data_IF_470889363081
#
_entry.id   IF_470889363081
#
_cell.length_a   1.000
_cell.length_b   1.000
_cell.length_c   1.000
_cell.angle_alpha   90.00
_cell.angle_beta   90.00
_cell.angle_gamma   90.00
#
_symmetry.space_group_name_H-M   'P 1'
#
loop_
_entity.id
_entity.type
_entity.pdbx_description
1 polymer ?
#
# COMPACT_ATOMS: atom_id res chain seq x y z
N UNK A 1 71.68 18.21 6.77
CA UNK A 1 70.39 19.55 6.63
C UNK A 1 69.13 19.10 6.70
N UNK A 2 68.22 19.45 7.15
CA UNK A 2 66.86 19.76 7.50
C UNK A 2 66.23 19.13 6.20
N UNK A 3 64.72 18.98 6.01
CA UNK A 3 63.80 18.93 5.14
C UNK A 3 63.66 17.41 3.96
N UNK A 4 62.12 16.94 4.53
CA UNK A 4 60.70 17.13 4.54
C UNK A 4 60.31 16.87 3.22
N UNK A 5 59.35 16.34 2.64
CA UNK A 5 58.26 15.54 3.13
C UNK A 5 57.62 14.70 1.87
N UNK A 6 56.25 14.10 2.62
CA UNK A 6 55.22 14.04 1.50
C UNK A 6 55.13 12.74 0.62
N UNK A 7 55.51 11.64 1.16
CA UNK A 7 54.99 10.56 0.38
C UNK A 7 53.44 10.24 -0.06
N UNK A 8 53.29 9.91 -0.74
CA UNK A 8 52.14 8.89 -1.81
C UNK A 8 51.28 9.75 -2.80
N UNK A 9 51.12 8.85 -3.59
CA UNK A 9 50.60 9.10 -4.83
C UNK A 9 48.96 8.36 -4.43
N UNK A 10 48.16 8.31 -5.49
CA UNK A 10 46.96 7.48 -6.10
C UNK A 10 46.01 7.10 -5.61
N UNK A 11 44.79 7.78 -5.53
CA UNK A 11 43.39 7.02 -6.53
C UNK A 11 42.40 6.48 -5.84
N UNK A 12 41.24 7.03 -5.88
CA UNK A 12 39.61 6.57 -5.40
C UNK A 12 39.29 7.43 -5.24
N UNK A 13 38.30 7.80 -6.28
CA UNK A 13 37.31 8.81 -6.11
C UNK A 13 35.97 7.92 -6.04
N UNK A 14 35.97 7.07 -4.95
CA UNK A 14 34.72 6.35 -4.35
C UNK A 14 33.65 7.20 -4.62
N UNK A 15 32.69 6.76 -5.69
CA UNK A 15 31.58 7.49 -5.54
C UNK A 15 30.13 6.70 -4.41
N UNK A 16 30.52 7.27 -3.85
CA UNK A 16 29.43 6.74 -2.16
C UNK A 16 27.91 6.70 -3.21
N UNK A 17 27.77 5.54 -3.04
CA UNK A 17 26.21 5.44 -3.73
C UNK A 17 25.48 4.54 -2.44
N UNK A 18 25.06 5.83 -1.63
CA UNK A 18 23.93 5.50 -0.92
C UNK A 18 22.39 5.00 -1.50
N UNK A 19 22.75 3.40 -0.92
CA UNK A 19 22.09 2.67 -1.01
C UNK A 19 21.09 2.80 0.13
N UNK A 20 19.94 3.37 0.23
CA UNK A 20 19.13 3.16 1.51
C UNK A 20 19.26 2.15 1.72
N UNK A 21 19.49 2.19 3.45
CA UNK A 21 19.57 0.92 4.46
C UNK A 21 18.35 0.60 4.64
N UNK A 22 17.11 0.05 3.24
CA UNK A 22 16.01 -0.68 3.96
C UNK A 22 16.39 -1.29 4.82
N UNK A 23 15.87 -1.12 6.17
CA UNK A 23 16.08 -2.34 7.21
C UNK A 23 14.60 -2.87 7.39
N UNK A 24 14.69 -4.04 7.48
CA UNK A 24 12.91 -4.45 7.03
C UNK A 24 13.19 -5.33 8.77
N UNK A 25 12.53 -4.03 9.42
CA UNK A 25 11.95 -4.47 11.05
C UNK A 25 10.82 -5.66 11.12
N UNK A 26 11.08 -6.68 11.61
CA UNK A 26 9.72 -7.76 12.06
C UNK A 26 9.01 -7.03 12.49
N UNK A 27 7.52 -7.25 12.38
CA UNK A 27 6.29 -6.59 12.63
C UNK A 27 5.77 -5.30 12.15
N UNK A 28 6.21 -5.11 11.16
CA UNK A 28 5.57 -4.17 10.53
C UNK A 28 5.09 -4.00 9.37
N UNK A 29 4.76 -5.40 8.80
CA UNK A 29 3.95 -6.57 7.77
C UNK A 29 4.63 -5.78 6.32
N UNK A 30 5.81 -5.66 6.33
CA UNK A 30 6.54 -4.77 4.96
C UNK A 30 6.57 -3.33 4.60
N UNK A 31 5.63 -2.73 5.95
CA UNK A 31 5.86 -0.96 5.99
C UNK A 31 7.31 -0.65 5.51
N UNK A 32 7.64 0.28 5.20
CA UNK A 32 9.15 0.64 4.44
C UNK A 32 9.03 2.43 5.52
N UNK A 33 9.64 2.68 6.60
CA UNK A 33 10.24 3.60 7.46
C UNK A 33 11.26 4.41 6.29
N UNK A 34 11.18 5.83 6.66
CA UNK A 34 12.28 6.72 6.43
C UNK A 34 13.68 6.25 7.71
N UNK A 35 14.94 6.50 7.66
CA UNK A 35 15.81 6.70 8.02
C UNK A 35 15.99 7.89 9.30
N UNK A 36 14.79 8.71 8.95
CA UNK A 36 14.71 10.04 9.79
C UNK A 36 13.36 10.63 10.46
N UNK A 37 12.83 9.07 10.35
CA UNK A 37 11.10 9.16 11.10
C UNK A 37 11.93 9.47 12.67
N UNK A 38 10.83 10.37 13.42
CA UNK A 38 10.54 10.83 14.00
C UNK A 38 10.25 9.48 15.38
N UNK A 39 10.75 8.73 16.29
CA UNK A 39 10.39 8.02 17.47
C UNK A 39 8.43 7.88 17.74
N UNK A 40 8.18 9.39 17.68
CA UNK A 40 6.34 8.91 17.54
C UNK A 40 5.83 8.62 16.43
N UNK A 41 6.56 8.94 15.04
CA UNK A 41 6.44 8.25 13.63
C UNK A 41 6.34 6.88 13.71
N UNK A 42 7.26 6.35 14.63
CA UNK A 42 7.71 5.08 14.63
C UNK A 42 6.62 4.22 15.48
N UNK A 43 6.11 4.84 16.56
CA UNK A 43 5.01 4.11 17.59
C UNK A 43 3.49 4.47 17.02
N UNK A 44 3.75 5.30 16.31
CA UNK A 44 2.20 5.77 15.73
C UNK A 44 2.08 4.55 14.37
N UNK A 45 2.62 4.51 13.48
CA UNK A 45 2.73 3.18 12.50
C UNK A 45 2.92 1.92 13.24
N UNK A 46 3.13 1.72 14.01
CA UNK A 46 3.57 0.50 14.93
C UNK A 46 1.96 0.67 15.59
N UNK A 47 1.30 1.23 16.08
CA UNK A 47 -0.18 1.13 16.72
C UNK A 47 -1.06 0.90 15.68
N UNK A 48 -1.12 1.33 14.39
CA UNK A 48 -2.02 1.43 13.05
C UNK A 48 -1.90 0.38 12.55
N UNK A 49 -0.74 -0.32 12.45
CA UNK A 49 -0.52 -1.96 11.66
C UNK A 49 -1.07 -2.80 13.19
N UNK A 50 -0.84 -2.60 14.31
CA UNK A 50 -1.01 -3.28 14.78
C UNK A 50 -2.83 -3.29 15.04
N UNK A 51 -3.77 -2.51 14.64
CA UNK A 51 -4.57 -2.24 14.63
C UNK A 51 -5.79 -2.93 13.42
N UNK A 52 -4.96 -2.57 11.95
CA UNK A 52 -5.14 -2.97 11.11
C UNK A 52 -4.48 -4.06 10.11
N UNK A 53 -3.45 -4.68 11.09
CA UNK A 53 -2.78 -5.81 10.43
C UNK A 53 -1.77 -5.58 8.83
N UNK A 54 -1.36 -6.03 8.20
CA UNK A 54 -1.16 -6.10 6.96
C UNK A 54 -2.02 -5.20 6.06
N UNK A 55 -3.29 -4.83 5.86
CA UNK A 55 -3.77 -4.38 5.17
C UNK A 55 -3.18 -2.73 5.37
N UNK A 56 -2.91 -2.20 6.62
CA UNK A 56 -2.35 -0.87 7.23
C UNK A 56 -1.11 -1.01 6.96
N UNK A 57 -0.41 -1.82 6.78
CA UNK A 57 1.34 -1.62 5.94
C UNK A 57 0.91 -1.20 4.39
N UNK A 58 0.33 -2.08 3.86
CA UNK A 58 -0.11 -2.15 2.21
C UNK A 58 -0.73 -0.67 1.75
N UNK A 59 -1.72 -0.05 2.71
CA UNK A 59 -2.01 1.43 2.48
C UNK A 59 -1.44 2.42 2.79
N UNK A 60 -0.52 2.33 3.51
CA UNK A 60 1.11 3.24 4.11
C UNK A 60 1.51 3.10 3.05
N UNK A 61 2.04 1.97 2.49
CA UNK A 61 3.00 1.59 1.62
C UNK A 61 2.63 2.67 -0.31
N UNK A 62 1.04 2.85 -0.02
CA UNK A 62 0.71 2.96 -1.36
C UNK A 62 0.53 4.78 -1.42
N UNK A 63 0.07 5.09 -0.05
CA UNK A 63 0.57 6.88 -0.24
C UNK A 63 1.76 7.45 -0.05
N UNK A 64 2.53 6.41 -0.10
CA UNK A 64 3.84 6.86 -0.06
C UNK A 64 4.37 7.08 1.56
N UNK A 65 4.45 6.36 2.00
CA UNK A 65 4.33 6.34 3.69
C UNK A 65 4.04 7.77 4.45
N UNK A 66 2.97 8.10 4.10
CA UNK A 66 2.19 9.30 4.85
C UNK A 66 1.27 8.34 5.59
N UNK A 67 0.98 8.78 6.57
CA UNK A 67 0.57 8.14 8.24
C UNK A 67 -1.26 9.14 7.77
N UNK A 68 -1.25 10.11 7.74
CA UNK A 68 -2.22 10.11 8.00
C UNK A 68 -3.09 10.37 6.84
N UNK A 69 -2.52 10.53 5.30
CA UNK A 69 -3.66 9.86 4.51
C UNK A 69 -4.12 8.40 4.68
N UNK A 70 -2.77 7.87 4.57
CA UNK A 70 -3.35 5.93 5.41
C UNK A 70 -4.14 5.66 6.05
N UNK A 71 -4.22 6.48 7.12
CA UNK A 71 -5.09 6.62 8.24
C UNK A 71 -6.62 7.52 7.43
N UNK A 72 -6.78 8.31 6.89
CA UNK A 72 -7.63 9.15 6.29
C UNK A 72 -8.34 7.91 5.26
N UNK A 73 -7.84 7.03 4.77
CA UNK A 73 -8.53 6.34 3.62
C UNK A 73 -9.00 5.21 3.97
N UNK A 74 -9.16 4.86 5.53
CA UNK A 74 -9.88 4.03 6.62
C UNK A 74 -11.28 4.62 6.82
N UNK A 75 -11.54 5.81 6.04
CA UNK A 75 -13.05 6.28 6.37
C UNK A 75 -13.56 5.90 5.37
N UNK A 76 -13.50 5.44 4.05
CA UNK A 76 -13.51 5.55 2.86
C UNK A 76 -13.45 3.56 2.54
N UNK A 77 -13.46 3.05 3.94
CA UNK A 77 -13.45 1.90 3.62
C UNK A 77 -14.85 0.87 3.45
N UNK A 78 -14.71 0.69 2.36
CA UNK A 78 -16.25 -0.12 1.56
C UNK A 78 -16.08 -1.72 2.34
N UNK A 79 -14.89 -2.25 2.80
CA UNK A 79 -15.39 -3.80 3.29
C UNK A 79 -14.46 -4.72 2.86
N UNK A 80 -14.36 -5.73 3.19
CA UNK A 80 -14.21 -7.07 2.98
C UNK A 80 -14.40 -8.21 2.36
N UNK A 81 -13.94 -8.72 0.90
CA UNK A 81 -14.55 -9.16 -0.15
C UNK A 81 -13.66 -10.65 -0.34
N UNK A 82 -14.48 -11.72 -0.81
CA UNK A 82 -13.50 -12.95 -1.48
C UNK A 82 -12.66 -12.52 -2.45
N UNK A 83 -13.03 -11.40 -3.29
CA UNK A 83 -12.93 -10.77 -4.73
C UNK A 83 -13.85 -9.49 -4.73
N UNK A 84 -12.81 -8.73 -5.69
CA UNK A 84 -13.73 -7.38 -6.57
C UNK A 84 -14.53 -7.79 -7.35
N UNK A 85 -14.90 -8.98 -7.68
CA UNK A 85 -15.60 -8.94 -8.41
C UNK A 85 -17.25 -9.25 -7.30
N UNK A 86 -17.25 -9.77 -6.24
CA UNK A 86 -17.83 -10.01 -5.04
C UNK A 86 -18.39 -8.51 -5.01
N UNK A 87 -17.46 -7.36 -4.66
CA UNK A 87 -17.85 -6.01 -4.24
C UNK A 87 -18.92 -5.39 -5.71
N UNK A 88 -18.14 -5.73 -6.56
CA UNK A 88 -19.20 -4.96 -7.82
C UNK A 88 -20.18 -5.61 -7.91
N UNK A 89 -20.72 -6.95 -7.40
CA UNK A 89 -21.86 -7.46 -7.94
C UNK A 89 -22.84 -7.29 -6.88
N UNK A 90 -21.88 -7.09 -5.55
CA UNK A 90 -22.89 -6.53 -4.12
C UNK A 90 -23.96 -5.27 -4.81
N UNK A 91 -22.88 -4.11 -4.93
CA UNK A 91 -22.90 -2.73 -4.96
C UNK A 91 -23.95 -2.84 -6.33
N UNK A 92 -24.14 -3.27 -7.42
CA UNK A 92 -25.51 -3.33 -8.51
C UNK A 92 -26.60 -3.83 -7.73
N UNK A 93 -26.60 -4.78 -6.65
CA UNK A 93 -27.71 -5.86 -6.14
C UNK A 93 -28.08 -4.41 -4.99
N UNK A 94 -27.51 -3.90 -4.66
CA UNK A 94 -27.99 -2.67 -3.48
C UNK A 94 -28.15 -1.26 -4.25
N UNK A 95 -27.77 -1.53 -5.51
CA UNK A 95 -28.34 0.18 -6.41
C UNK A 95 -29.66 -0.35 -6.95
N UNK A 96 -30.05 -1.59 -6.65
CA UNK A 96 -31.41 -1.94 -7.50
C UNK A 96 -31.14 -2.32 -8.83
N UNK A 97 -29.63 -2.85 -9.49
CA UNK A 97 -29.86 -2.76 -10.53
C UNK A 97 -30.90 -3.76 -11.49
N UNK A 98 -31.42 -3.60 -12.14
CA UNK A 98 -32.41 -4.83 -12.57
C UNK A 98 -32.29 -6.09 -13.69
N UNK A 99 -30.94 -6.75 -13.16
CA UNK A 99 -30.47 -7.66 -14.18
C UNK A 99 -31.80 -8.51 -14.35
N UNK A 100 -31.96 -9.06 -16.04
CA UNK A 100 -32.96 -10.17 -16.16
C UNK A 100 -32.10 -11.46 -15.45
N UNK A 101 -32.72 -12.13 -15.13
CA UNK A 101 -32.31 -13.78 -14.83
C UNK A 101 -31.69 -14.28 -16.11
N UNK A 102 -32.15 -14.55 -17.26
CA UNK A 102 -31.75 -14.86 -18.67
C UNK A 102 -30.10 -14.26 -18.89
N UNK A 103 -29.57 -13.35 -18.01
CA UNK A 103 -28.47 -13.01 -18.46
C UNK A 103 -27.73 -12.29 -17.22
N UNK A 104 -28.01 -12.91 -16.05
CA UNK A 104 -27.20 -12.77 -14.98
C UNK A 104 -25.98 -13.68 -15.19
N UNK A 105 -25.88 -14.95 -15.26
CA UNK A 105 -24.86 -15.74 -15.51
C UNK A 105 -23.75 -15.27 -16.43
N UNK A 106 -24.40 -14.61 -17.26
CA UNK A 106 -23.39 -13.79 -18.76
C UNK A 106 -22.48 -12.28 -18.19
N UNK A 107 -22.88 -11.75 -16.98
CA UNK A 107 -22.24 -10.66 -16.72
C UNK A 107 -20.71 -10.93 -16.10
N UNK A 108 -19.95 -10.33 -16.58
CA UNK A 108 -18.53 -10.71 -16.08
C UNK A 108 -18.02 -9.44 -15.14
N UNK A 109 -18.66 -9.43 -14.02
CA UNK A 109 -18.42 -8.72 -12.55
C UNK A 109 -16.50 -8.29 -12.23
N UNK A 110 -16.09 -9.25 -12.49
CA UNK A 110 -14.34 -9.39 -12.62
C UNK A 110 -14.09 -7.77 -13.12
N UNK A 111 -14.33 -8.07 -14.70
CA UNK A 111 -14.33 -6.89 -15.66
C UNK A 111 -14.54 -5.71 -15.12
N UNK A 112 -16.02 -5.68 -14.65
CA UNK A 112 -16.60 -4.18 -14.05
C UNK A 112 -15.66 -3.87 -12.57
N UNK A 113 -15.09 -4.79 -11.71
CA UNK A 113 -14.55 -4.04 -10.94
C UNK A 113 -13.38 -3.68 -11.37
N UNK A 114 -12.22 -4.31 -12.40
CA UNK A 114 -11.17 -3.97 -12.50
C UNK A 114 -11.42 -2.57 -13.57
N UNK A 115 -12.47 -2.45 -14.34
CA UNK A 115 -12.47 -1.33 -14.85
C UNK A 115 -12.98 0.03 -13.63
N UNK A 116 -13.51 -0.17 -12.81
CA UNK A 116 -13.70 0.61 -11.67
C UNK A 116 -12.48 1.19 -10.96
N UNK A 117 -11.41 0.11 -10.68
CA UNK A 117 -10.63 0.63 -9.71
C UNK A 117 -9.63 0.98 -10.93
N UNK A 118 -9.39 1.03 -12.36
CA UNK A 118 -8.46 1.79 -13.17
C UNK A 118 -8.88 3.33 -13.33
N UNK A 119 -10.64 3.39 -13.50
CA UNK A 119 -11.34 4.82 -13.62
C UNK A 119 -10.70 5.07 -12.21
N UNK A 120 -9.74 4.75 -11.39
CA UNK A 120 -10.07 5.45 -9.95
C UNK A 120 -11.31 5.74 -8.96
N UNK A 121 -12.23 4.71 -9.41
CA UNK A 121 -13.90 4.91 -8.39
C UNK A 121 -13.22 3.58 -7.03
N UNK A 122 -12.67 3.22 -6.91
CA UNK A 122 -12.54 1.88 -6.23
C UNK A 122 -10.82 2.12 -5.63
N UNK A 123 -10.10 1.21 -4.70
CA UNK A 123 -9.17 0.94 -4.12
C UNK A 123 -9.35 -0.40 -4.01
N UNK A 124 -8.02 -1.23 -4.22
CA UNK A 124 -8.48 -3.17 -4.08
C UNK A 124 -7.13 -3.59 -3.67
N UNK A 125 -7.24 -4.16 -2.04
CA UNK A 125 -5.53 -4.49 -1.48
C UNK A 125 -6.17 -6.13 -1.27
N UNK A 126 -5.29 -6.80 -1.43
CA UNK A 126 -5.43 -8.27 -1.50
C UNK A 126 -4.73 -8.41 -0.38
N UNK A 127 -5.07 -8.69 0.74
CA UNK A 127 -4.03 -9.36 1.60
C UNK A 127 -4.30 -10.99 1.84
N UNK A 128 -4.78 -11.32 1.47
CA UNK A 128 -5.13 -13.38 1.05
C UNK A 128 -6.08 -13.64 -0.14
N UNK A 129 -5.98 -14.99 -0.01
CA UNK A 129 -6.68 -15.97 -1.39
C UNK A 129 -7.91 -14.89 -1.76
N UNK A 130 -8.68 -15.25 -0.55
CA UNK A 130 -10.21 -14.83 -0.30
C UNK A 130 -10.11 -13.30 0.51
N UNK A 131 -9.22 -12.88 0.48
CA UNK A 131 -9.74 -11.55 1.52
C UNK A 131 -9.33 -10.31 0.30
N UNK A 132 -10.10 -9.45 -0.04
CA UNK A 132 -10.14 -8.50 -0.95
C UNK A 132 -10.80 -7.36 -0.22
N UNK A 133 -9.52 -6.43 0.17
CA UNK A 133 -9.94 -5.13 1.21
C UNK A 133 -10.04 -3.90 -0.11
N UNK A 134 -11.48 -3.49 -0.26
CA UNK A 134 -12.17 -2.22 -0.95
C UNK A 134 -12.29 -1.31 -0.18
N UNK A 135 -11.63 0.12 -1.08
CA UNK A 135 -12.28 1.33 -0.48
C UNK A 135 -12.54 2.07 -2.25
N UNK A 136 -13.27 3.05 -1.08
CA UNK A 136 -13.50 4.00 -2.03
C UNK A 136 -12.32 5.12 -2.44
N UNK A 137 -12.18 5.72 -3.73
CA UNK A 137 -11.29 6.73 -4.12
C UNK A 137 -11.74 8.05 -3.96
N UNK A 138 -11.95 8.97 -3.25
CA UNK A 138 -12.32 9.93 -2.99
C UNK A 138 -11.07 11.39 -3.48
#
# INVERSE_FOLDING_TARGET
>A
MCGETCKHGSEGAGRWQHRPATRHYEGFEGAHLSEYASFETVCELAEFIGEHGELASRIYGHYGNDLEQARAAFEDYAGEYRSAADFAEELHTELGTQVPESLSYYIDWQALARDMALNGEIMVFQTGFDEVHVFWSR
#
